data_IF_602373966436
#
_entry.id   IF_602373966436
#
_cell.length_a   1.000
_cell.length_b   1.000
_cell.length_c   1.000
_cell.angle_alpha   90.00
_cell.angle_beta   90.00
_cell.angle_gamma   90.00
#
_symmetry.space_group_name_H-M   'P 1'
#
loop_
_entity.id
_entity.type
_entity.pdbx_description
1 polymer ?
#
# COMPACT_ATOMS: atom_id res chain seq x y z
N UNK A 1 5.16 -18.62 -22.06
CA UNK A 1 4.63 -19.24 -21.25
C UNK A 1 3.05 -19.18 -21.68
N UNK A 2 2.01 -19.70 -22.30
CA UNK A 2 0.40 -19.66 -22.83
C UNK A 2 -0.01 -19.51 -21.36
N UNK A 3 -1.28 -18.67 -21.74
CA UNK A 3 -1.88 -18.19 -20.44
C UNK A 3 -2.77 -19.09 -19.37
N UNK A 4 -2.85 -20.22 -19.53
CA UNK A 4 -3.40 -21.25 -18.53
C UNK A 4 -2.39 -21.99 -18.13
N UNK A 5 -1.03 -21.87 -18.80
CA UNK A 5 0.12 -22.27 -17.66
C UNK A 5 0.56 -21.72 -16.58
N UNK A 6 0.30 -20.01 -16.99
CA UNK A 6 0.91 -19.05 -16.34
C UNK A 6 0.00 -18.77 -15.02
N UNK A 7 -1.69 -19.17 -15.20
CA UNK A 7 -2.01 -19.06 -14.18
C UNK A 7 -1.93 -20.36 -13.32
N UNK A 8 -1.63 -21.64 -13.78
CA UNK A 8 -1.47 -22.85 -12.89
C UNK A 8 -0.19 -22.35 -12.15
N UNK A 9 0.74 -21.82 -13.06
CA UNK A 9 2.18 -21.65 -12.26
C UNK A 9 1.78 -20.59 -10.98
N UNK A 10 0.78 -19.66 -11.09
CA UNK A 10 0.54 -18.67 -10.07
C UNK A 10 -0.22 -19.12 -8.76
N UNK A 11 -1.57 -20.41 -9.43
CA UNK A 11 -1.92 -20.81 -8.20
C UNK A 11 -1.09 -21.55 -6.93
N UNK A 12 -0.36 -22.89 -8.08
CA UNK A 12 0.31 -23.45 -7.65
C UNK A 12 1.33 -22.26 -6.34
N UNK A 13 2.52 -21.90 -6.94
CA UNK A 13 3.26 -20.90 -6.20
C UNK A 13 2.36 -20.11 -5.24
N UNK A 14 1.44 -19.26 -5.17
CA UNK A 14 0.72 -18.96 -4.26
C UNK A 14 0.42 -20.14 -3.11
N UNK A 15 -0.40 -21.01 -3.45
CA UNK A 15 -0.60 -22.24 -2.40
C UNK A 15 0.99 -22.53 -1.80
N UNK A 16 1.78 -22.81 -2.28
CA UNK A 16 2.81 -22.98 -1.55
C UNK A 16 3.46 -22.22 -0.47
N UNK A 17 3.10 -20.83 -0.85
CA UNK A 17 4.20 -19.99 -0.45
C UNK A 17 2.97 -19.73 0.95
N UNK A 18 1.21 -19.95 0.82
CA UNK A 18 1.05 -19.74 2.07
C UNK A 18 0.76 -21.02 2.87
N UNK A 19 1.23 -22.14 2.43
CA UNK A 19 1.56 -23.28 2.99
C UNK A 19 3.28 -22.95 4.08
N UNK A 20 3.67 -22.37 3.72
CA UNK A 20 5.15 -22.38 3.54
C UNK A 20 5.19 -21.32 5.10
N UNK A 21 4.40 -20.12 4.84
CA UNK A 21 4.31 -19.15 6.28
C UNK A 21 3.58 -19.55 7.49
N UNK A 22 2.46 -20.54 6.63
CA UNK A 22 1.53 -20.99 7.94
C UNK A 22 2.34 -21.56 9.34
N UNK A 23 3.24 -22.03 8.65
CA UNK A 23 4.15 -23.08 10.27
C UNK A 23 5.40 -21.71 10.51
N UNK A 24 5.47 -20.84 10.01
CA UNK A 24 6.66 -20.26 10.65
C UNK A 24 6.32 -18.55 11.57
N UNK A 25 6.90 -18.91 12.98
CA UNK A 25 6.42 -18.13 14.00
C UNK A 25 6.68 -16.68 13.24
N UNK A 26 5.46 -15.65 13.14
CA UNK A 26 4.75 -13.98 12.51
C UNK A 26 6.48 -13.39 13.13
N UNK A 27 7.31 -14.12 14.44
CA UNK A 27 8.45 -12.68 14.68
C UNK A 27 9.84 -13.26 14.33
N UNK A 28 9.97 -14.49 13.67
CA UNK A 28 10.76 -14.98 12.48
C UNK A 28 10.91 -13.95 11.57
N UNK A 29 12.54 -13.31 11.84
CA UNK A 29 13.31 -12.68 11.19
C UNK A 29 13.79 -13.20 9.74
N UNK A 30 13.52 -12.85 8.86
CA UNK A 30 13.63 -13.45 7.37
C UNK A 30 14.89 -12.25 6.24
N UNK A 31 15.37 -12.85 5.70
CA UNK A 31 16.61 -11.92 4.98
C UNK A 31 15.67 -10.84 3.71
N UNK A 32 16.07 -10.31 3.39
CA UNK A 32 15.35 -8.92 3.13
C UNK A 32 16.13 -8.10 2.12
N UNK A 33 15.83 -7.39 1.53
CA UNK A 33 16.34 -6.51 0.18
C UNK A 33 17.02 -5.08 1.30
N UNK A 34 16.04 -4.47 2.34
CA UNK A 34 16.57 -3.60 3.31
C UNK A 34 17.01 -4.57 4.54
N UNK A 35 16.64 -4.10 5.67
CA UNK A 35 16.75 -4.57 7.35
C UNK A 35 16.12 -5.80 7.41
N UNK A 36 16.64 -7.03 7.69
CA UNK A 36 15.52 -8.41 8.37
C UNK A 36 14.22 -8.05 8.27
N UNK A 37 13.48 -8.29 8.01
CA UNK A 37 11.56 -7.79 8.24
C UNK A 37 11.40 -9.53 8.76
N UNK A 38 9.89 -9.51 10.05
CA UNK A 38 9.76 -10.39 10.57
C UNK A 38 8.76 -11.36 9.33
N UNK A 39 8.44 -12.57 9.56
CA UNK A 39 8.04 -13.38 8.82
C UNK A 39 6.43 -12.72 8.27
N UNK A 40 5.63 -12.64 9.52
CA UNK A 40 4.62 -11.55 9.35
C UNK A 40 3.96 -10.35 8.12
N UNK A 41 5.58 -9.38 8.35
CA UNK A 41 5.49 -8.06 7.64
C UNK A 41 6.14 -8.69 6.33
N UNK A 42 6.67 -9.48 6.12
CA UNK A 42 7.08 -10.25 4.81
C UNK A 42 5.80 -10.68 3.88
N UNK A 43 5.50 -11.50 4.52
CA UNK A 43 3.76 -11.54 3.96
C UNK A 43 2.88 -10.32 3.97
N UNK A 44 2.68 -9.60 4.84
CA UNK A 44 2.00 -8.56 4.49
C UNK A 44 2.69 -7.97 3.41
N UNK A 45 4.13 -7.75 3.17
CA UNK A 45 4.21 -7.11 1.99
C UNK A 45 4.59 -7.61 0.44
N UNK A 46 3.96 -9.04 0.73
CA UNK A 46 3.40 -10.07 -0.54
C UNK A 46 1.72 -9.60 -1.06
N UNK A 47 1.36 -9.65 0.54
CA UNK A 47 -0.22 -9.47 0.12
C UNK A 47 -0.32 -8.15 -0.37
N UNK A 48 0.36 -7.27 0.00
CA UNK A 48 0.40 -5.46 -1.20
C UNK A 48 1.28 -6.04 -2.12
N UNK A 49 2.02 -6.26 -2.37
CA UNK A 49 2.11 -6.45 -3.95
C UNK A 49 1.26 -7.40 -4.58
N UNK A 50 0.48 -8.11 -4.65
CA UNK A 50 -0.68 -9.04 -5.12
C UNK A 50 -1.46 -8.46 -5.39
N UNK A 51 -2.26 -7.83 -4.41
CA UNK A 51 -3.19 -6.73 -4.53
C UNK A 51 -2.66 -5.57 -4.98
N UNK A 52 -1.20 -4.76 -5.72
CA UNK A 52 -1.15 -3.61 -6.12
C UNK A 52 -1.02 -4.04 -7.56
N UNK A 53 -0.49 -5.01 -8.00
CA UNK A 53 -0.46 -5.59 -9.15
C UNK A 53 -1.63 -6.39 -9.72
N UNK A 54 -2.35 -6.72 -8.89
CA UNK A 54 -3.94 -7.30 -9.20
C UNK A 54 -4.71 -5.70 -9.71
N UNK A 55 -4.51 -4.56 -9.12
CA UNK A 55 -4.87 -3.19 -9.28
C UNK A 55 -4.69 -2.99 -10.60
N UNK A 56 -3.44 -3.29 -11.59
CA UNK A 56 -2.79 -3.32 -12.70
C UNK A 56 -3.38 -4.12 -13.57
N UNK A 57 -3.66 -5.11 -13.67
CA UNK A 57 -4.50 -5.98 -14.36
C UNK A 57 -6.28 -5.45 -14.34
N UNK A 58 -6.70 -4.86 -13.22
CA UNK A 58 -8.09 -4.14 -13.04
C UNK A 58 -8.13 -3.17 -14.43
N UNK A 59 -7.44 -1.87 -13.92
CA UNK A 59 -7.03 -0.67 -14.66
C UNK A 59 -6.86 -1.54 -15.72
N UNK A 60 -5.69 -2.15 -16.46
CA UNK A 60 -5.44 -2.44 -17.99
C UNK A 60 -6.91 -3.00 -18.64
N UNK A 61 -7.85 -3.92 -17.67
CA UNK A 61 -8.88 -4.10 -18.59
C UNK A 61 -10.50 -3.31 -18.48
N UNK A 62 -10.05 -1.84 -17.97
CA UNK A 62 -11.33 -1.12 -17.81
C UNK A 62 -11.98 -1.74 -16.50
N UNK A 63 -11.58 -2.42 -15.57
CA UNK A 63 -12.77 -3.42 -14.73
C UNK A 63 -12.38 -2.55 -13.48
N UNK A 64 -13.49 -3.19 -12.50
CA UNK A 64 -13.82 -2.31 -11.15
C UNK A 64 -13.49 -3.72 -10.52
N UNK A 65 -13.32 -3.23 -9.43
CA UNK A 65 -13.00 -4.66 -8.09
C UNK A 65 -13.01 -4.06 -6.87
N UNK A 66 -14.40 -4.70 -6.46
CA UNK A 66 -14.63 -4.10 -4.99
C UNK A 66 -13.90 -3.76 -4.11
N UNK A 67 -13.68 -2.64 -3.52
CA UNK A 67 -12.59 -2.57 -2.10
C UNK A 67 -13.32 -3.71 -1.08
N UNK A 68 -12.75 -4.12 -0.24
CA UNK A 68 -13.01 -4.80 1.06
C UNK A 68 -12.25 -4.69 2.57
N UNK A 69 -12.77 -4.91 3.63
CA UNK A 69 -12.10 -4.90 4.63
C UNK A 69 -10.17 -5.27 4.74
N UNK A 70 -10.12 -5.88 3.82
CA UNK A 70 -8.45 -6.85 3.71
C UNK A 70 -7.66 -5.26 3.05
N UNK A 71 -8.49 -4.66 2.41
CA UNK A 71 -7.64 -3.25 2.73
C UNK A 71 -6.74 -2.74 3.68
N UNK A 72 -6.79 -3.48 5.19
CA UNK A 72 -6.75 -2.80 6.19
C UNK A 72 -5.24 -3.24 6.27
N UNK A 73 -4.66 -4.60 5.63
CA UNK A 73 -3.44 -5.40 5.44
C UNK A 73 -2.60 -4.33 4.59
N UNK A 74 -3.09 -3.51 3.58
CA UNK A 74 -2.67 -2.74 2.45
C UNK A 74 -2.19 -1.51 2.92
N UNK A 75 -3.34 -0.26 3.35
CA UNK A 75 -2.75 0.87 4.59
C UNK A 75 -2.32 -0.03 5.81
N UNK A 76 -1.88 -0.58 6.28
CA UNK A 76 -1.13 -1.32 8.06
C UNK A 76 0.39 -0.88 7.68
N UNK A 77 0.32 -1.59 6.01
CA UNK A 77 1.75 -1.90 5.50
C UNK A 77 2.41 -0.34 5.14
N UNK A 78 1.53 0.42 4.33
CA UNK A 78 1.40 1.66 3.93
C UNK A 78 1.93 2.72 4.65
N UNK A 79 0.89 3.05 6.41
CA UNK A 79 1.67 3.64 7.33
C UNK A 79 2.64 3.07 7.85
N UNK A 80 3.24 1.88 7.76
CA UNK A 80 4.62 1.20 8.21
C UNK A 80 5.69 1.88 7.57
N UNK A 81 4.90 1.99 6.05
CA UNK A 81 6.39 2.48 4.91
C UNK A 81 6.75 4.31 5.44
N UNK A 82 5.82 4.62 5.94
CA UNK A 82 6.71 6.50 5.82
C UNK A 82 7.95 6.98 6.24
N UNK A 83 8.55 5.97 7.71
CA UNK A 83 10.30 6.18 7.36
C UNK A 83 10.95 5.41 6.21
N UNK A 84 10.33 4.68 5.71
CA UNK A 84 11.01 4.09 4.25
C UNK A 84 10.91 5.06 3.01
N UNK A 85 9.73 5.75 2.94
CA UNK A 85 9.20 6.81 1.95
C UNK A 85 10.42 8.39 2.04
N UNK A 86 10.44 8.59 2.96
CA UNK A 86 11.81 9.61 3.54
C UNK A 86 13.03 8.91 3.28
N UNK A 87 13.55 7.90 3.62
CA UNK A 87 14.27 7.31 3.20
C UNK A 87 15.07 6.90 1.58
N UNK A 88 13.81 6.89 1.09
CA UNK A 88 14.15 6.30 -0.64
C UNK A 88 13.74 7.49 -1.20
N UNK A 89 13.50 8.79 -0.82
CA UNK A 89 13.75 9.81 -1.81
C UNK A 89 14.89 10.67 -0.80
N UNK A 90 15.78 10.44 -0.34
CA UNK A 90 16.67 10.93 0.24
C UNK A 90 16.35 12.34 1.37
N UNK A 91 15.64 11.82 1.89
CA UNK A 91 14.64 12.94 2.90
C UNK A 91 15.34 12.24 4.62
N UNK A 92 15.35 13.27 5.34
CA UNK A 92 15.31 13.25 6.91
C UNK A 92 13.73 12.75 7.41
N UNK A 93 13.81 11.60 8.24
CA UNK A 93 12.06 11.19 8.61
C UNK A 93 11.89 12.67 10.15
N UNK A 94 10.81 13.41 9.59
CA UNK A 94 10.44 14.44 10.78
C UNK A 94 9.90 13.60 12.12
N UNK A 95 10.66 13.84 13.30
CA UNK A 95 9.90 13.32 14.23
C UNK A 95 8.91 13.14 14.97
N UNK A 96 7.88 14.31 14.33
CA UNK A 96 6.62 14.56 14.27
C UNK A 96 5.51 13.57 13.97
N UNK A 97 4.74 12.86 14.78
CA UNK A 97 4.15 12.10 14.03
C UNK A 97 2.67 12.61 12.94
N UNK A 98 2.44 11.45 12.34
CA UNK A 98 1.05 11.62 11.47
C UNK A 98 0.02 10.64 11.84
N UNK A 99 -1.12 11.79 12.52
CA UNK A 99 -2.42 10.66 12.62
C UNK A 99 -2.74 9.91 11.36
N UNK A 100 -3.33 8.70 11.07
CA UNK A 100 -3.94 8.43 9.60
C UNK A 100 -5.28 8.14 10.01
N UNK A 101 -6.45 8.59 9.55
CA UNK A 101 -7.88 7.97 10.00
C UNK A 101 -8.47 7.54 8.83
N UNK A 102 -8.68 6.05 8.39
CA UNK A 102 -9.40 6.18 6.52
C UNK A 102 -10.43 5.13 7.26
N UNK A 103 -11.26 5.70 5.94
CA UNK A 103 -12.87 5.18 6.08
C UNK A 103 -12.70 3.66 5.69
N UNK A 104 -13.32 2.70 6.26
CA UNK A 104 -13.30 1.50 5.50
C UNK A 104 -14.17 1.26 4.79
N UNK A 105 -14.37 0.18 3.97
CA UNK A 105 -15.38 -0.30 2.56
C UNK A 105 -16.60 -0.33 3.91
N UNK A 106 -16.72 -0.68 4.59
CA UNK A 106 -18.28 -0.52 5.56
C UNK A 106 -18.38 0.72 6.47
N UNK A 107 -17.41 1.47 6.19
CA UNK A 107 -18.25 3.17 6.51
C UNK A 107 -17.37 2.72 8.20
N UNK A 108 -16.95 2.16 8.44
CA UNK A 108 -16.14 2.03 10.18
C UNK A 108 -14.71 2.69 9.36
N UNK A 109 -14.29 3.57 10.87
CA UNK A 109 -13.32 4.29 10.58
C UNK A 109 -11.62 3.65 11.01
N UNK A 110 -10.37 3.30 10.87
CA UNK A 110 -9.42 2.53 11.34
C UNK A 110 -8.25 3.94 10.88
N UNK A 111 -7.70 3.73 12.15
CA UNK A 111 -6.85 4.73 12.79
C UNK A 111 -5.62 3.98 12.80
N UNK A 112 -4.72 5.06 12.67
CA UNK A 112 -3.02 4.91 13.09
C UNK A 112 -2.42 6.29 13.58
N UNK A 113 -1.63 6.19 14.97
CA UNK A 113 -0.86 7.55 15.42
C UNK A 113 -1.81 8.04 16.38
N UNK A 114 -1.08 8.98 17.01
CA UNK A 114 -1.89 9.41 18.17
C UNK A 114 -2.79 10.61 17.87
N UNK A 115 -4.08 10.58 18.56
CA UNK A 115 -5.14 11.57 18.17
C UNK A 115 -4.83 12.88 17.96
N UNK A 116 -3.59 13.21 19.05
CA UNK A 116 -3.21 14.41 19.09
C UNK A 116 -2.14 15.17 18.44
N UNK A 117 -1.84 14.22 17.51
CA UNK A 117 -0.90 14.60 16.30
C UNK A 117 -1.32 15.94 15.35
N UNK A 118 -0.83 16.94 15.49
CA UNK A 118 -0.73 18.26 14.37
C UNK A 118 -0.93 17.62 12.54
N UNK A 119 -0.46 17.02 12.59
CA UNK A 119 -0.74 16.39 11.09
C UNK A 119 -1.28 15.06 11.07
N UNK A 120 -2.49 15.42 9.94
CA UNK A 120 -3.22 14.22 9.77
C UNK A 120 -3.59 13.89 7.92
N UNK A 121 -3.25 12.54 8.11
CA UNK A 121 -3.80 11.72 6.32
C UNK A 121 -5.48 11.38 7.09
N UNK A 122 -6.20 11.60 6.01
CA UNK A 122 -7.74 11.23 6.34
C UNK A 122 -8.14 10.91 4.50
N UNK A 123 -9.27 9.92 4.50
CA UNK A 123 -10.12 10.21 3.20
C UNK A 123 -10.36 8.68 3.13
N UNK A 124 -10.91 7.73 2.08
CA UNK A 124 -10.88 6.17 1.97
C UNK A 124 -9.94 5.49 1.31
N UNK A 125 -9.93 4.54 2.19
CA UNK A 125 -9.22 3.44 2.30
C UNK A 125 -8.49 3.30 1.01
N UNK A 126 -9.57 2.85 -0.13
CA UNK A 126 -8.99 2.69 -1.09
C UNK A 126 -7.92 3.46 -2.01
N UNK A 127 -8.36 4.82 -1.89
CA UNK A 127 -7.67 5.93 -2.27
C UNK A 127 -6.14 5.86 -1.42
N UNK A 128 -5.83 5.91 -0.14
CA UNK A 128 -4.46 5.61 0.52
C UNK A 128 -3.81 4.21 0.05
N UNK A 129 -4.42 3.00 -0.19
CA UNK A 129 -3.97 2.13 -0.59
C UNK A 129 -3.26 2.23 -2.24
N UNK A 130 -4.12 3.09 -2.97
CA UNK A 130 -3.85 3.25 -4.27
C UNK A 130 -2.66 4.10 -4.48
N UNK A 131 -2.75 4.78 -3.53
CA UNK A 131 -0.83 5.94 -3.41
C UNK A 131 -0.19 5.79 -3.18
N UNK A 132 -0.12 4.68 -1.68
CA UNK A 132 0.98 4.36 -0.83
C UNK A 132 1.37 3.38 -2.46
N UNK A 133 0.94 2.64 -2.90
CA UNK A 133 1.76 1.79 -3.81
C UNK A 133 1.76 2.35 -5.38
N UNK A 134 1.22 3.56 -5.92
CA UNK A 134 1.91 4.21 -6.90
C UNK A 134 0.76 3.66 -7.31
N UNK A 135 -0.72 3.18 -7.30
CA UNK A 135 -1.43 3.01 -8.91
C UNK A 135 -2.22 4.22 -8.89
N UNK A 136 -2.38 5.13 -8.34
CA UNK A 136 -2.99 6.93 -8.36
C UNK A 136 -2.21 7.76 -8.40
N UNK A 137 -2.28 8.46 -8.86
CA UNK A 137 -2.02 10.12 -8.67
C UNK A 137 -2.63 10.38 -6.89
N UNK A 138 -1.49 11.42 -6.30
CA UNK A 138 -2.85 12.13 -5.19
C UNK A 138 -3.55 13.07 -5.50
N UNK A 139 -3.61 13.71 -6.74
CA UNK A 139 -5.05 14.63 -7.06
C UNK A 139 -5.80 13.70 -7.77
N UNK A 140 -6.03 12.29 -8.21
CA UNK A 140 -6.97 11.42 -8.50
C UNK A 140 -7.76 10.70 -7.21
N UNK A 141 -6.96 11.22 -5.80
CA UNK A 141 -7.71 10.69 -4.57
C UNK A 141 -8.21 11.92 -3.81
N UNK A 142 -9.74 11.32 -2.91
CA UNK A 142 -10.25 12.06 -2.06
C UNK A 142 -9.48 12.14 -0.58
N UNK A 143 -7.85 11.68 -0.44
CA UNK A 143 -7.21 11.82 0.39
C UNK A 143 -7.06 13.15 0.90
N UNK A 144 -7.42 13.69 2.14
CA UNK A 144 -6.68 15.29 2.95
C UNK A 144 -5.35 15.13 3.55
N UNK A 145 -4.75 15.88 3.74
CA UNK A 145 -3.49 15.82 4.25
C UNK A 145 -3.86 17.48 5.16
N UNK A 146 -4.09 17.40 6.42
CA UNK A 146 -3.95 18.34 7.25
C UNK A 146 -2.62 18.41 7.91
N UNK A 147 -1.76 19.95 7.93
CA UNK A 147 -0.77 19.97 8.09
C UNK A 147 0.80 19.44 7.36
N UNK A 148 1.77 20.43 7.26
CA UNK A 148 2.77 20.21 6.54
C UNK A 148 3.45 18.87 5.95
N UNK A 149 3.43 18.03 7.22
CA UNK A 149 3.71 16.73 7.25
C UNK A 149 3.49 15.67 6.59
N UNK A 150 1.78 15.83 6.91
CA UNK A 150 1.06 14.72 6.22
C UNK A 150 1.07 14.98 4.89
N UNK A 151 0.95 16.43 4.38
CA UNK A 151 1.00 16.94 2.82
C UNK A 151 2.78 16.03 2.43
N UNK A 152 3.74 16.59 2.72
CA UNK A 152 4.73 16.17 2.77
C UNK A 152 4.72 14.56 1.81
N UNK A 153 4.60 14.06 3.41
CA UNK A 153 4.28 12.59 3.41
C UNK A 153 3.84 11.94 1.95
N UNK A 154 2.21 12.34 1.70
CA UNK A 154 1.24 11.99 0.89
C UNK A 154 2.04 12.56 -0.34
N UNK A 155 3.14 12.99 -0.74
CA UNK A 155 3.47 13.69 -1.87
C UNK A 155 4.56 12.35 -2.40
N UNK A 156 4.95 11.91 -1.37
CA UNK A 156 6.91 11.34 -1.44
C UNK A 156 6.24 9.70 -1.11
N UNK A 157 4.60 9.36 -0.80
CA UNK A 157 4.38 7.60 -0.24
C UNK A 157 4.80 6.37 -0.97
N UNK A 158 5.73 5.42 -0.88
CA UNK A 158 5.37 4.37 -1.25
C UNK A 158 5.95 2.81 -0.09
N UNK A 159 4.83 2.26 -0.69
CA UNK A 159 5.07 0.66 0.58
C UNK A 159 5.49 -0.26 -0.07
N UNK A 160 6.29 -0.25 -1.09
CA UNK A 160 7.03 -0.93 -1.37
C UNK A 160 8.63 -1.10 -1.61
N UNK A 161 9.84 -2.04 -1.61
CA UNK A 161 10.95 -1.97 -2.33
C UNK A 161 11.61 -1.20 -3.38
N UNK A 162 12.80 -0.87 -3.25
CA UNK A 162 13.37 0.20 -4.33
C UNK A 162 13.11 1.57 -4.79
N UNK A 163 14.32 1.78 -5.18
CA UNK A 163 13.85 3.52 -5.84
C UNK A 163 12.46 4.02 -5.73
N UNK A 164 12.32 4.95 -5.42
CA UNK A 164 10.99 5.65 -6.21
C UNK A 164 10.41 5.85 -7.84
N UNK A 165 9.56 5.04 -8.13
CA UNK A 165 9.02 5.39 -9.60
C UNK A 165 9.11 6.90 -10.36
N UNK A 166 8.64 6.83 -11.36
CA UNK A 166 8.01 8.13 -12.16
C UNK A 166 6.97 8.54 -11.71
N UNK A 167 5.81 7.75 -10.74
CA UNK A 167 4.76 7.82 -10.55
C UNK A 167 3.52 7.76 -11.55
N UNK A 168 2.16 8.00 -10.91
CA UNK A 168 1.18 8.58 -12.45
C UNK A 168 1.27 9.74 -12.50
N UNK A 169 0.36 10.12 -13.80
CA UNK A 169 0.20 11.33 -13.99
C UNK A 169 -1.57 11.98 -13.47
N UNK A 170 -1.32 13.24 -12.96
CA UNK A 170 -2.73 12.96 -12.83
C UNK A 170 -3.82 13.41 -13.96
N UNK A 171 -5.02 13.09 -13.28
CA UNK A 171 -5.82 12.73 -14.24
C UNK A 171 -5.89 11.28 -15.06
N UNK A 172 -4.38 10.58 -15.14
CA UNK A 172 -4.32 9.12 -16.06
C UNK A 172 -5.83 8.11 -15.74
N UNK A 173 -6.54 8.20 -14.84
CA UNK A 173 -7.55 7.11 -14.90
C UNK A 173 -8.85 7.91 -14.61
N UNK A 174 -8.74 9.41 -14.41
CA UNK A 174 -10.18 9.80 -14.19
C UNK A 174 -11.02 9.47 -15.83
N UNK A 175 -10.98 8.75 -17.09
CA UNK A 175 -11.37 8.24 -18.05
C UNK A 175 -12.75 6.97 -17.75
N UNK A 176 -12.43 6.53 -16.55
CA UNK A 176 -12.97 5.06 -16.82
C UNK A 176 -14.26 4.62 -16.46
N UNK A 177 -15.40 6.21 -16.24
CA UNK A 177 -16.47 6.15 -17.08
C UNK A 177 -17.23 5.79 -18.00
N UNK A 178 -17.63 5.14 -18.33
CA UNK A 178 -18.28 4.50 -19.95
C UNK A 178 -19.78 3.28 -19.27
#
# INVERSE_FOLDING_TARGET
MPAADLLAWFDTSRAALVAAFADIDPATRLPWFGPPMSAVSSLTARLMETWAHGQDVVDALGATREATARLRHVAHIGVGARAFSYLANGLDLPADPVRVELTAPDGSVWTWGPADAANRVSGPALDFCLLVTQRRHRDDTALVADGPLADQWLAIAQAFAGPPGGGRVAGQFAGGQR
#
